data_IF_198490709137
#
_entry.id   IF_198490709137
#
_cell.length_a   1.000
_cell.length_b   1.000
_cell.length_c   1.000
_cell.angle_alpha   90.00
_cell.angle_beta   90.00
_cell.angle_gamma   90.00
#
_symmetry.space_group_name_H-M   'P 1'
#
loop_
_entity.id
_entity.type
_entity.pdbx_description
1 polymer ?
#
# COMPACT_ATOMS: atom_id res chain seq x y z
N UNK A 1 -52.16 -11.23 -0.23
CA UNK A 1 -51.17 -10.50 -1.10
C UNK A 1 -49.83 -10.26 -0.66
N UNK A 2 -49.33 -11.16 -1.67
CA UNK A 2 -47.94 -11.65 -2.03
C UNK A 2 -46.76 -11.01 -2.71
N UNK A 3 -45.93 -10.49 -2.38
CA UNK A 3 -45.09 -10.05 -3.10
C UNK A 3 -43.98 -10.33 -3.18
N UNK A 4 -43.40 -10.93 -4.42
CA UNK A 4 -42.59 -11.52 -4.35
C UNK A 4 -41.26 -10.73 -5.17
N UNK A 5 -39.94 -10.57 -4.31
CA UNK A 5 -38.99 -9.75 -4.92
C UNK A 5 -38.03 -10.79 -5.69
N UNK A 6 -37.90 -10.61 -7.04
CA UNK A 6 -37.16 -10.89 -8.15
C UNK A 6 -36.16 -10.05 -8.31
N UNK A 7 -35.03 -10.85 -8.03
CA UNK A 7 -33.64 -10.31 -7.97
C UNK A 7 -33.50 -10.31 -9.74
N UNK A 8 -33.14 -9.57 -9.75
CA UNK A 8 -32.79 -9.29 -11.50
C UNK A 8 -31.29 -9.13 -11.29
N UNK A 9 -30.48 -10.00 -11.74
CA UNK A 9 -28.73 -10.75 -11.92
C UNK A 9 -28.18 -9.42 -13.35
N UNK A 10 -27.46 -8.97 -13.18
CA UNK A 10 -27.11 -8.41 -14.61
C UNK A 10 -26.31 -9.21 -15.78
N UNK A 11 -26.99 -9.33 -16.49
CA UNK A 11 -26.23 -10.40 -17.64
C UNK A 11 -25.41 -9.47 -18.14
N UNK A 12 -23.78 -9.45 -17.72
CA UNK A 12 -22.74 -8.43 -18.51
C UNK A 12 -21.64 -9.50 -18.28
N UNK A 13 -21.58 -10.54 -18.41
CA UNK A 13 -20.42 -11.61 -18.14
C UNK A 13 -19.65 -12.09 -19.65
N UNK A 14 -20.72 -12.37 -20.50
CA UNK A 14 -20.21 -13.38 -21.56
C UNK A 14 -19.69 -12.61 -22.69
N UNK A 15 -19.98 -11.50 -23.26
CA UNK A 15 -19.21 -10.49 -24.31
C UNK A 15 -17.55 -10.24 -23.58
N UNK A 16 -17.66 -9.99 -22.47
CA UNK A 16 -15.93 -9.59 -21.95
C UNK A 16 -14.59 -11.00 -21.65
N UNK A 17 -16.00 -12.06 -21.31
CA UNK A 17 -14.77 -12.95 -21.36
C UNK A 17 -14.10 -13.82 -22.62
N UNK A 18 -15.66 -13.44 -23.63
CA UNK A 18 -15.03 -14.35 -25.20
C UNK A 18 -13.76 -13.29 -25.59
N UNK A 19 -13.69 -11.70 -25.15
CA UNK A 19 -13.09 -10.95 -25.88
C UNK A 19 -11.35 -11.00 -25.02
N UNK A 20 -11.77 -11.21 -23.56
CA UNK A 20 -9.99 -11.89 -22.82
C UNK A 20 -9.84 -13.10 -23.32
N UNK A 21 -9.88 -14.14 -23.62
CA UNK A 21 -9.59 -15.40 -24.41
C UNK A 21 -8.62 -14.91 -25.76
N UNK A 22 -9.60 -14.26 -26.52
CA UNK A 22 -9.02 -13.99 -27.91
C UNK A 22 -7.63 -13.11 -28.04
N UNK A 23 -7.49 -12.57 -26.70
CA UNK A 23 -6.29 -11.55 -26.76
C UNK A 23 -4.75 -12.49 -26.53
N UNK A 24 -4.65 -13.82 -26.39
CA UNK A 24 -3.91 -14.58 -26.46
C UNK A 24 -3.49 -15.32 -27.71
N UNK A 25 -4.48 -15.04 -28.52
CA UNK A 25 -4.43 -16.04 -30.05
C UNK A 25 -3.28 -15.31 -31.17
N UNK A 26 -2.48 -16.24 -31.84
CA UNK A 26 -2.14 -15.67 -32.76
C UNK A 26 -3.25 -14.77 -34.00
N UNK A 27 -2.69 -13.73 -34.40
CA UNK A 27 -3.45 -13.10 -34.99
C UNK A 27 -3.78 -13.82 -36.29
N UNK A 28 -3.30 -14.41 -36.78
CA UNK A 28 -3.65 -15.64 -38.05
C UNK A 28 -5.28 -16.15 -37.44
N UNK A 29 -5.01 -17.21 -36.10
CA UNK A 29 -6.10 -17.73 -35.81
C UNK A 29 -7.58 -16.81 -35.17
N UNK A 30 -7.27 -15.85 -34.85
CA UNK A 30 -8.39 -14.27 -35.03
C UNK A 30 -8.94 -14.35 -36.36
N UNK A 31 -8.34 -14.18 -37.06
CA UNK A 31 -8.81 -13.93 -38.70
C UNK A 31 -9.30 -15.06 -39.48
N UNK A 32 -8.56 -15.96 -39.05
CA UNK A 32 -9.71 -17.32 -39.38
C UNK A 32 -10.87 -17.49 -38.70
N UNK A 33 -11.04 -17.26 -37.33
CA UNK A 33 -11.97 -17.64 -36.86
C UNK A 33 -13.05 -16.14 -37.64
N UNK A 34 -13.25 -15.46 -37.71
CA UNK A 34 -13.74 -14.09 -38.39
C UNK A 34 -14.22 -14.60 -39.91
N UNK A 35 -13.15 -14.79 -41.08
CA UNK A 35 -13.48 -15.64 -42.03
C UNK A 35 -14.14 -16.73 -41.89
N UNK A 36 -14.44 -17.83 -40.73
CA UNK A 36 -15.28 -18.91 -40.86
C UNK A 36 -16.96 -18.49 -40.60
N UNK A 37 -16.70 -17.62 -39.59
CA UNK A 37 -17.97 -16.66 -38.93
C UNK A 37 -18.63 -16.42 -40.21
N UNK A 38 -17.97 -15.24 -40.68
CA UNK A 38 -18.08 -14.89 -42.64
C UNK A 38 -19.10 -15.40 -43.16
N UNK A 39 -18.61 -16.75 -43.57
CA UNK A 39 -18.59 -18.11 -44.54
C UNK A 39 -19.91 -18.88 -43.67
N UNK A 40 -20.16 -18.85 -42.45
CA UNK A 40 -21.46 -19.27 -42.09
C UNK A 40 -22.35 -18.45 -42.04
N UNK A 41 -22.14 -17.13 -42.08
CA UNK A 41 -23.43 -16.22 -42.03
C UNK A 41 -23.37 -15.93 -43.73
N UNK A 42 -22.58 -16.53 -44.32
CA UNK A 42 -23.01 -16.43 -46.18
C UNK A 42 -23.64 -17.57 -46.54
N UNK A 43 -23.75 -18.27 -45.47
CA UNK A 43 -24.22 -19.90 -45.83
C UNK A 43 -25.69 -19.53 -45.69
N UNK A 44 -26.06 -19.02 -44.52
CA UNK A 44 -27.31 -18.88 -43.55
C UNK A 44 -27.61 -18.07 -44.21
N UNK A 45 -27.51 -17.13 -44.69
CA UNK A 45 -28.42 -15.84 -45.56
C UNK A 45 -28.68 -16.45 -46.92
N UNK A 46 -27.62 -17.50 -47.62
CA UNK A 46 -28.17 -18.02 -48.81
C UNK A 46 -29.36 -18.97 -48.54
N UNK A 47 -29.37 -19.77 -47.38
CA UNK A 47 -30.59 -20.68 -47.17
C UNK A 47 -31.57 -19.99 -46.29
N UNK A 48 -31.55 -18.87 -45.95
CA UNK A 48 -32.91 -18.08 -45.55
C UNK A 48 -33.68 -17.50 -47.05
N UNK A 49 -32.79 -17.00 -47.90
CA UNK A 49 -33.18 -16.12 -49.19
C UNK A 49 -33.41 -16.95 -50.35
N UNK A 50 -33.26 -18.48 -49.90
CA UNK A 50 -33.25 -19.90 -51.36
C UNK A 50 -34.38 -20.15 -51.44
N UNK A 51 -34.93 -19.79 -52.64
CA UNK A 51 -36.29 -20.58 -53.27
C UNK A 51 -36.11 -21.86 -53.28
N UNK A 52 -37.24 -22.77 -52.54
CA UNK A 52 -37.21 -24.23 -53.03
C UNK A 52 -37.47 -24.95 -51.42
N UNK A 53 -37.47 -25.89 -51.17
CA UNK A 53 -38.01 -26.90 -49.83
C UNK A 53 -37.23 -26.73 -48.66
N UNK A 54 -37.38 -26.50 -47.59
CA UNK A 54 -36.42 -26.28 -46.06
C UNK A 54 -36.13 -27.37 -46.32
N UNK A 55 -35.56 -28.44 -46.08
CA UNK A 55 -34.98 -29.98 -46.19
C UNK A 55 -33.94 -30.27 -47.78
N UNK A 56 -34.15 -29.07 -48.74
CA UNK A 56 -33.08 -28.99 -49.25
C UNK A 56 -31.45 -29.14 -49.47
N UNK A 57 -30.89 -29.95 -49.59
CA UNK A 57 -29.61 -29.83 -49.75
C UNK A 57 -29.44 -28.51 -51.19
N UNK A 58 -30.04 -28.29 -51.92
CA UNK A 58 -29.89 -27.76 -53.18
C UNK A 58 -30.15 -25.80 -52.50
N UNK A 59 -31.03 -25.75 -51.10
CA UNK A 59 -31.20 -24.43 -50.78
C UNK A 59 -29.79 -24.21 -49.89
N UNK A 60 -29.36 -25.31 -49.34
CA UNK A 60 -28.42 -24.54 -48.31
C UNK A 60 -26.77 -24.35 -49.26
N UNK A 61 -26.78 -24.60 -50.58
CA UNK A 61 -25.53 -24.16 -51.43
C UNK A 61 -25.93 -23.21 -52.62
N UNK A 62 -27.09 -22.84 -52.02
CA UNK A 62 -27.69 -21.83 -53.38
C UNK A 62 -26.74 -20.57 -54.16
N UNK A 63 -26.12 -19.92 -52.36
CA UNK A 63 -24.98 -19.00 -52.69
C UNK A 63 -23.25 -19.38 -53.80
N UNK A 64 -23.58 -20.76 -53.21
CA UNK A 64 -22.25 -21.42 -54.10
C UNK A 64 -22.60 -21.75 -55.12
N UNK A 65 -24.18 -21.81 -55.64
CA UNK A 65 -24.47 -22.41 -57.10
C UNK A 65 -24.50 -21.58 -57.91
N UNK A 66 -25.10 -20.21 -57.43
CA UNK A 66 -24.82 -19.25 -58.71
C UNK A 66 -23.80 -18.66 -58.62
N UNK A 67 -22.97 -18.75 -58.61
CA UNK A 67 -21.14 -18.61 -58.58
C UNK A 67 -20.89 -19.59 -60.22
N UNK A 68 -21.50 -20.46 -59.96
CA UNK A 68 -20.65 -21.91 -60.83
C UNK A 68 -21.33 -21.75 -62.28
N UNK A 69 -22.91 -21.88 -62.57
CA UNK A 69 -23.52 -22.07 -63.81
C UNK A 69 -24.24 -20.62 -64.14
N UNK A 70 -23.59 -19.97 -65.07
CA UNK A 70 -24.26 -18.89 -65.75
C UNK A 70 -23.53 -17.23 -66.01
N UNK A 71 -23.11 -17.02 -64.58
CA UNK A 71 -22.85 -16.00 -64.59
C UNK A 71 -21.59 -15.50 -65.51
N UNK A 72 -21.84 -13.85 -65.88
CA UNK A 72 -21.17 -13.05 -66.91
C UNK A 72 -19.68 -13.10 -65.87
N UNK A 73 -18.72 -13.12 -66.81
CA UNK A 73 -17.40 -12.73 -65.77
C UNK A 73 -17.27 -11.67 -65.05
N UNK A 74 -18.18 -10.22 -65.15
CA UNK A 74 -18.46 -9.51 -64.21
C UNK A 74 -18.94 -9.49 -62.98
N UNK A 75 -19.97 -10.39 -62.93
CA UNK A 75 -20.41 -11.17 -61.43
C UNK A 75 -19.72 -12.17 -60.77
N UNK A 76 -19.06 -13.04 -61.29
CA UNK A 76 -17.61 -13.44 -60.56
C UNK A 76 -16.92 -12.60 -59.94
N UNK A 77 -16.50 -11.15 -60.89
CA UNK A 77 -15.25 -10.33 -60.40
C UNK A 77 -15.95 -9.60 -59.58
N UNK A 78 -17.14 -8.87 -59.05
CA UNK A 78 -17.97 -8.47 -58.50
C UNK A 78 -17.74 -9.30 -57.28
N UNK A 79 -18.60 -10.37 -57.14
CA UNK A 79 -18.37 -11.33 -55.94
C UNK A 79 -16.82 -11.74 -54.63
N UNK A 80 -16.00 -11.18 -56.36
CA UNK A 80 -15.09 -12.05 -55.57
C UNK A 80 -14.31 -10.61 -54.89
N UNK A 81 -14.70 -9.44 -55.83
CA UNK A 81 -14.05 -8.13 -55.16
C UNK A 81 -14.56 -7.97 -53.83
N UNK A 82 -16.17 -7.97 -53.50
CA UNK A 82 -16.86 -7.47 -52.36
C UNK A 82 -16.30 -8.86 -51.34
N UNK A 83 -16.04 -9.75 -51.21
CA UNK A 83 -15.82 -11.05 -50.59
C UNK A 83 -14.35 -10.59 -49.75
N UNK A 84 -12.99 -10.60 -50.76
CA UNK A 84 -11.77 -10.06 -50.59
C UNK A 84 -11.75 -8.34 -49.71
N UNK A 85 -12.74 -7.44 -50.06
CA UNK A 85 -13.02 -6.14 -49.41
C UNK A 85 -13.60 -6.66 -48.01
N UNK A 86 -14.60 -7.48 -47.77
CA UNK A 86 -15.10 -8.13 -46.54
C UNK A 86 -13.91 -8.29 -45.53
N UNK A 87 -12.89 -9.09 -45.93
CA UNK A 87 -11.71 -9.74 -45.41
C UNK A 87 -10.67 -8.68 -45.02
N UNK A 88 -10.79 -8.31 -45.79
CA UNK A 88 -9.70 -6.83 -45.88
C UNK A 88 -10.26 -5.98 -44.48
N UNK A 89 -11.34 -5.35 -45.01
CA UNK A 89 -11.73 -4.08 -43.50
C UNK A 89 -11.65 -5.11 -42.29
N UNK A 90 -12.16 -6.76 -42.25
CA UNK A 90 -12.17 -6.92 -40.86
C UNK A 90 -11.08 -7.12 -40.23
N UNK A 91 -9.94 -7.71 -41.50
CA UNK A 91 -8.94 -7.56 -40.46
C UNK A 91 -8.06 -6.35 -40.01
N UNK A 92 -8.01 -5.56 -40.86
CA UNK A 92 -7.80 -3.70 -40.42
C UNK A 92 -8.05 -3.65 -39.13
N UNK A 93 -9.63 -3.76 -39.22
CA UNK A 93 -10.07 -3.54 -37.62
C UNK A 93 -9.85 -3.95 -36.31
N UNK A 94 -9.76 -5.59 -36.58
CA UNK A 94 -8.71 -6.17 -35.73
C UNK A 94 -7.47 -5.68 -35.18
N UNK A 95 -6.18 -5.75 -36.62
CA UNK A 95 -4.99 -5.57 -36.07
C UNK A 95 -5.41 -3.79 -35.90
N UNK A 96 -6.09 -3.19 -35.85
CA UNK A 96 -6.14 -1.25 -35.19
C UNK A 96 -6.60 -1.68 -33.68
N UNK A 97 -7.44 -2.58 -33.90
CA UNK A 97 -7.84 -2.34 -32.39
C UNK A 97 -6.97 -3.52 -31.61
N UNK A 98 -6.00 -4.19 -31.78
CA UNK A 98 -5.02 -4.99 -30.97
C UNK A 98 -4.11 -3.94 -30.45
N UNK A 99 -3.59 -3.32 -31.85
CA UNK A 99 -2.32 -2.05 -31.73
C UNK A 99 -3.26 -1.32 -30.40
N UNK A 100 -4.49 -0.34 -30.82
CA UNK A 100 -4.69 0.51 -29.18
C UNK A 100 -4.42 -0.25 -27.88
N UNK A 101 -5.39 -1.96 -28.16
CA UNK A 101 -5.20 -2.39 -26.60
C UNK A 101 -3.71 -2.85 -26.51
N UNK A 102 -2.71 -2.91 -26.85
CA UNK A 102 -1.44 -3.10 -26.82
C UNK A 102 -0.85 -2.06 -26.38
N UNK A 103 -1.18 -0.68 -27.31
CA UNK A 103 -0.53 0.80 -26.89
C UNK A 103 -0.69 0.71 -25.70
N UNK A 104 -2.35 1.02 -24.94
CA UNK A 104 -3.16 0.91 -23.25
C UNK A 104 -2.28 0.26 -22.33
N UNK A 105 -1.91 -0.99 -22.82
CA UNK A 105 -0.96 -2.27 -22.08
C UNK A 105 -0.16 -1.08 -21.95
N UNK A 106 1.14 -0.86 -22.43
CA UNK A 106 2.46 -0.27 -22.97
C UNK A 106 2.26 0.99 -22.01
N UNK A 107 1.21 2.09 -22.03
CA UNK A 107 1.94 3.06 -21.36
C UNK A 107 0.88 2.68 -19.76
N UNK A 108 -0.04 1.71 -19.40
CA UNK A 108 0.09 1.62 -18.10
C UNK A 108 1.35 0.74 -17.81
N UNK A 109 1.92 -0.31 -18.29
CA UNK A 109 3.64 -0.68 -18.39
C UNK A 109 4.20 0.46 -17.60
N UNK A 110 4.41 1.20 -18.78
CA UNK A 110 5.76 2.10 -18.43
C UNK A 110 5.22 3.08 -17.55
N UNK A 111 3.96 3.48 -17.03
CA UNK A 111 3.21 4.42 -15.88
C UNK A 111 4.00 3.66 -14.38
N UNK A 112 3.50 2.18 -14.78
CA UNK A 112 3.96 1.27 -13.40
C UNK A 112 5.71 1.63 -13.10
N UNK A 113 6.28 1.31 -14.44
CA UNK A 113 7.64 1.46 -14.35
C UNK A 113 8.56 2.31 -13.32
N UNK A 114 7.80 3.41 -14.18
CA UNK A 114 8.20 4.94 -13.48
C UNK A 114 7.94 5.15 -12.41
N UNK A 115 6.85 4.79 -11.80
CA UNK A 115 6.47 4.89 -10.17
C UNK A 115 7.24 4.03 -9.82
N UNK A 116 7.91 3.04 -10.38
CA UNK A 116 8.68 2.01 -9.31
C UNK A 116 9.75 2.36 -9.41
N UNK A 117 10.29 3.18 -10.38
CA UNK A 117 11.63 3.53 -10.62
C UNK A 117 12.07 4.84 -9.53
N UNK A 118 10.98 6.04 -9.34
CA UNK A 118 11.06 6.72 -8.28
C UNK A 118 10.38 6.36 -6.95
N UNK A 119 10.12 5.22 -6.75
CA UNK A 119 9.93 4.96 -5.03
C UNK A 119 11.39 4.19 -4.76
N UNK A 120 12.39 3.50 -5.84
CA UNK A 120 13.36 2.65 -5.56
C UNK A 120 14.70 3.83 -5.45
N UNK A 121 14.29 4.83 -6.36
CA UNK A 121 15.22 6.00 -5.95
C UNK A 121 14.78 6.63 -4.73
N UNK A 122 13.45 6.87 -4.24
CA UNK A 122 13.69 7.63 -2.67
C UNK A 122 14.00 6.88 -1.91
N UNK A 123 14.14 5.20 -2.22
CA UNK A 123 14.21 4.66 -1.24
C UNK A 123 15.87 4.40 -1.25
N UNK A 124 16.77 4.46 -2.09
CA UNK A 124 18.06 4.34 -2.56
C UNK A 124 18.33 5.93 -1.43
N UNK A 125 17.62 7.52 -1.49
CA UNK A 125 17.93 8.32 -0.98
C UNK A 125 18.12 8.21 0.42
N UNK A 126 16.81 7.35 1.29
CA UNK A 126 16.45 7.24 2.26
C UNK A 126 17.83 6.12 3.00
N UNK A 127 18.34 5.31 2.31
CA UNK A 127 19.20 4.69 3.00
C UNK A 127 20.61 5.34 2.56
N UNK A 128 20.80 6.70 2.26
CA UNK A 128 22.13 7.00 1.83
C UNK A 128 22.51 7.57 3.95
N UNK A 129 23.51 7.63 3.57
CA UNK A 129 24.64 7.90 4.79
C UNK A 129 24.50 9.68 5.31
N UNK A 130 24.22 10.26 4.61
CA UNK A 130 23.79 11.58 4.45
C UNK A 130 22.26 11.96 4.99
N UNK A 131 22.27 12.58 6.15
CA UNK A 131 20.60 13.54 6.59
C UNK A 131 19.96 13.90 5.62
N UNK A 132 20.32 14.95 5.23
CA UNK A 132 20.30 15.71 4.15
C UNK A 132 19.61 15.03 2.83
N UNK A 133 20.59 13.78 2.45
CA UNK A 133 19.62 13.15 1.39
C UNK A 133 18.66 11.84 2.01
N UNK A 134 18.37 11.88 2.78
CA UNK A 134 17.31 10.79 3.58
C UNK A 134 16.26 11.59 3.57
N UNK A 135 16.16 12.79 4.20
CA UNK A 135 15.07 13.92 4.00
C UNK A 135 14.67 14.31 2.88
N UNK A 136 15.52 13.92 1.99
CA UNK A 136 14.95 14.25 0.49
C UNK A 136 14.16 12.90 -0.06
N UNK A 137 14.67 12.03 0.46
CA UNK A 137 14.34 10.96 0.38
C UNK A 137 12.96 10.60 0.60
N UNK A 138 12.44 10.95 2.12
CA UNK A 138 11.31 10.81 2.51
C UNK A 138 10.48 11.67 1.49
N UNK A 139 10.58 13.05 1.42
CA UNK A 139 9.83 13.89 0.76
C UNK A 139 9.50 13.09 -0.82
N UNK A 140 10.92 12.39 -1.17
CA UNK A 140 10.35 12.12 -2.95
C UNK A 140 9.37 10.69 -2.84
N UNK A 141 9.49 9.62 -1.05
CA UNK A 141 8.53 8.81 -1.37
C UNK A 141 6.96 8.94 -0.85
N UNK A 142 6.56 10.36 -0.04
CA UNK A 142 5.63 11.29 -0.33
C UNK A 142 4.86 11.01 -1.45
N UNK A 143 6.20 11.78 -2.33
CA UNK A 143 5.20 12.26 -3.48
C UNK A 143 4.63 11.31 -4.57
N UNK A 144 5.76 10.22 -4.77
CA UNK A 144 5.41 8.78 -4.95
C UNK A 144 4.17 8.37 -4.86
N UNK A 145 3.46 8.40 -2.86
CA UNK A 145 2.56 7.69 -2.74
C UNK A 145 0.97 8.96 -3.53
N UNK A 146 1.38 10.23 -3.43
CA UNK A 146 0.80 10.96 -3.86
C UNK A 146 0.46 11.02 -5.34
N UNK A 147 1.34 10.73 -5.74
CA UNK A 147 1.18 11.16 -7.56
C UNK A 147 0.77 9.64 -8.09
N UNK A 148 1.12 8.09 -7.46
CA UNK A 148 0.70 7.46 -8.03
C UNK A 148 -0.75 6.70 -7.08
N UNK A 149 -0.69 6.93 -5.98
CA UNK A 149 -1.97 6.12 -5.13
C UNK A 149 -2.02 4.93 -5.01
N UNK A 150 -3.06 4.26 -4.43
CA UNK A 150 -3.61 3.08 -5.00
C UNK A 150 -2.83 2.45 -3.58
N UNK A 151 -1.87 1.42 -4.09
CA UNK A 151 -0.81 0.45 -3.39
C UNK A 151 0.06 0.84 -3.09
N UNK A 152 0.90 2.27 -3.75
CA UNK A 152 1.72 2.85 -3.46
C UNK A 152 1.69 3.47 -2.08
N UNK A 153 0.32 3.71 -1.66
CA UNK A 153 0.35 4.32 -0.33
C UNK A 153 0.80 3.47 0.82
N UNK A 154 0.40 2.43 0.85
CA UNK A 154 0.83 1.51 1.68
C UNK A 154 2.30 1.15 1.58
N UNK A 155 2.86 1.34 0.25
CA UNK A 155 4.06 0.68 0.63
C UNK A 155 4.70 1.52 0.81
N UNK A 156 4.75 3.15 0.68
CA UNK A 156 5.54 4.12 1.23
C UNK A 156 5.33 4.70 2.81
N UNK A 157 4.08 4.18 3.08
CA UNK A 157 4.13 4.42 4.58
C UNK A 157 4.74 2.89 5.52
N UNK A 158 4.72 1.54 4.16
CA UNK A 158 5.44 0.56 5.44
C UNK A 158 6.86 0.72 4.93
N UNK A 159 7.44 1.47 4.36
CA UNK A 159 9.30 1.85 4.83
C UNK A 159 9.13 2.88 4.82
N UNK A 160 8.66 3.78 5.39
CA UNK A 160 8.77 5.26 6.42
C UNK A 160 8.57 4.41 7.55
N UNK A 161 7.85 3.22 8.08
CA UNK A 161 7.29 2.37 9.60
C UNK A 161 8.43 1.80 9.45
N UNK A 162 8.85 1.28 8.47
CA UNK A 162 9.70 0.31 8.48
C UNK A 162 11.50 0.85 9.20
N UNK A 163 11.71 1.87 8.65
CA UNK A 163 12.40 3.18 8.85
C UNK A 163 12.78 3.59 10.30
N UNK A 164 11.41 4.07 11.15
CA UNK A 164 11.45 4.03 12.22
C UNK A 164 11.28 3.07 13.30
N UNK A 165 11.17 1.93 12.66
CA UNK A 165 11.44 0.50 13.49
C UNK A 165 13.21 0.51 13.60
N UNK A 166 13.96 0.72 12.63
CA UNK A 166 15.68 0.45 12.39
C UNK A 166 16.02 1.25 13.90
N UNK A 167 17.31 0.67 14.42
CA UNK A 167 17.90 1.60 15.21
C UNK A 167 18.57 2.89 14.58
N UNK A 168 18.82 3.70 15.25
CA UNK A 168 18.94 4.88 14.69
C UNK A 168 20.03 5.72 15.83
N UNK A 169 20.00 4.90 16.65
CA UNK A 169 20.89 5.63 17.90
C UNK A 169 21.36 4.54 18.69
N UNK A 170 22.07 4.79 19.90
CA UNK A 170 22.53 4.14 20.80
C UNK A 170 22.07 4.39 22.68
N UNK A 171 22.06 3.55 23.15
CA UNK A 171 21.54 4.06 24.88
C UNK A 171 23.13 4.54 25.02
N UNK A 172 22.52 5.47 26.42
CA UNK A 172 24.07 5.90 26.42
C UNK A 172 23.51 6.62 28.54
N UNK A 173 24.43 5.94 28.98
CA UNK A 173 24.19 6.01 30.40
C UNK A 173 24.62 7.47 31.08
N UNK A 174 24.02 8.23 31.37
CA UNK A 174 24.54 9.85 31.86
C UNK A 174 24.34 10.02 33.20
N UNK A 175 25.62 9.72 33.77
CA UNK A 175 25.45 10.17 35.53
C UNK A 175 25.29 11.74 35.53
N UNK A 176 24.38 12.15 36.59
CA UNK A 176 24.23 13.23 36.97
C UNK A 176 24.73 13.32 38.27
N UNK A 177 26.46 13.53 37.90
CA UNK A 177 26.98 14.38 39.22
C UNK A 177 26.78 15.45 39.64
N UNK A 178 25.38 15.99 39.62
CA UNK A 178 24.91 17.18 40.75
C UNK A 178 24.76 17.21 42.16
N UNK A 179 24.24 16.02 42.65
CA UNK A 179 24.22 15.86 43.60
C UNK A 179 25.27 15.57 44.82
N UNK A 180 26.70 15.38 43.86
CA UNK A 180 27.90 14.33 45.01
C UNK A 180 28.00 13.35 44.88
N UNK A 181 29.11 12.63 45.43
CA UNK A 181 29.18 11.16 44.86
C UNK A 181 28.58 10.14 45.74
N UNK A 182 27.50 10.30 46.39
CA UNK A 182 26.47 9.62 47.05
C UNK A 182 25.12 9.43 46.92
N UNK A 183 24.82 10.45 45.62
CA UNK A 183 23.51 10.70 45.20
C UNK A 183 23.69 10.70 43.26
N UNK A 184 24.78 9.91 42.40
CA UNK A 184 24.73 9.92 41.66
C UNK A 184 23.65 9.42 40.68
N UNK A 185 22.73 9.86 40.53
CA UNK A 185 21.23 8.98 39.19
C UNK A 185 22.12 8.64 38.01
N UNK A 186 21.93 7.30 37.90
CA UNK A 186 22.19 6.74 36.26
C UNK A 186 21.19 7.21 35.37
N UNK A 187 21.10 7.41 34.91
CA UNK A 187 19.75 7.62 33.68
C UNK A 187 20.41 7.23 32.42
N UNK A 188 19.56 6.20 31.99
CA UNK A 188 20.14 5.67 30.40
C UNK A 188 19.12 6.39 29.08
N UNK A 189 19.80 7.31 28.76
CA UNK A 189 19.30 8.43 27.63
C UNK A 189 19.40 7.36 25.99
N UNK A 190 18.54 6.75 25.24
CA UNK A 190 18.54 6.58 23.55
C UNK A 190 18.71 7.66 23.15
N UNK A 191 20.08 7.95 22.54
CA UNK A 191 20.50 9.15 21.47
C UNK A 191 20.65 8.47 20.50
N UNK A 192 19.42 9.38 19.36
CA UNK A 192 19.27 9.37 18.19
C UNK A 192 20.48 10.28 17.35
N UNK A 193 20.65 9.87 16.42
CA UNK A 193 22.15 10.07 15.53
C UNK A 193 21.43 10.94 14.00
N UNK A 194 20.05 10.12 14.06
CA UNK A 194 18.72 10.85 12.88
C UNK A 194 17.36 11.32 13.39
N UNK A 195 17.47 12.44 14.17
CA UNK A 195 16.31 12.98 14.83
C UNK A 195 15.52 14.01 13.98
N UNK A 196 16.59 14.19 13.10
CA UNK A 196 16.26 15.14 11.68
C UNK A 196 15.48 14.47 10.62
N UNK A 197 15.81 13.31 10.36
CA UNK A 197 14.76 12.60 9.48
C UNK A 197 13.42 11.94 10.55
N UNK A 198 14.11 11.75 11.51
CA UNK A 198 12.57 10.96 12.37
C UNK A 198 11.77 11.97 12.20
N UNK A 199 11.79 13.40 12.04
CA UNK A 199 10.93 14.48 12.96
C UNK A 199 10.32 13.94 11.24
N UNK A 200 11.06 14.28 10.23
CA UNK A 200 10.85 14.42 8.65
C UNK A 200 9.78 13.52 8.31
N UNK A 201 10.11 12.12 8.90
CA UNK A 201 9.26 11.17 8.42
C UNK A 201 7.73 10.84 9.75
N UNK A 202 7.86 11.48 10.69
CA UNK A 202 6.41 11.71 11.69
C UNK A 202 5.85 12.43 11.40
N UNK A 203 6.51 14.07 10.59
CA UNK A 203 5.59 15.59 10.09
C UNK A 203 4.94 14.55 8.90
N UNK A 204 5.57 13.90 7.68
CA UNK A 204 5.04 13.43 6.46
C UNK A 204 3.51 12.64 7.04
N UNK A 205 4.05 11.65 7.52
CA UNK A 205 3.11 10.43 8.06
C UNK A 205 1.94 11.45 8.86
N UNK A 206 2.09 12.43 9.77
CA UNK A 206 0.75 12.84 10.79
C UNK A 206 0.02 13.97 9.33
N UNK A 207 0.67 14.60 8.30
CA UNK A 207 0.05 15.41 7.41
C UNK A 207 -0.60 14.38 6.55
N UNK A 208 -0.60 13.43 6.27
CA UNK A 208 -1.33 12.33 5.45
C UNK A 208 -2.96 11.87 6.44
N UNK A 209 -2.13 11.72 7.78
CA UNK A 209 -2.77 11.10 8.80
C UNK A 209 -4.07 11.93 8.96
N UNK A 210 -4.28 13.68 9.02
CA UNK A 210 -5.03 14.62 9.43
C UNK A 210 -5.93 14.66 8.54
N UNK A 211 -7.34 13.71 8.85
CA UNK A 211 -7.86 13.90 7.73
C UNK A 211 -9.48 14.95 8.37
N UNK A 212 -10.21 16.00 7.79
CA UNK A 212 -10.80 16.95 8.29
C UNK A 212 -11.91 16.34 9.23
N UNK A 213 -11.92 17.45 10.36
CA UNK A 213 -12.98 17.26 11.33
C UNK A 213 -13.35 18.73 11.40
N UNK A 214 -14.75 18.56 11.71
CA UNK A 214 -15.44 20.27 12.12
C UNK A 214 -15.41 20.32 13.67
N UNK A 215 -15.39 21.49 14.17
CA UNK A 215 -15.33 21.83 15.61
C UNK A 215 -16.74 21.22 16.47
N UNK A 216 -16.82 20.50 17.43
CA UNK A 216 -17.89 20.29 18.13
C UNK A 216 -17.34 20.77 19.71
N UNK A 217 -18.74 20.51 20.27
CA UNK A 217 -18.60 21.42 21.64
C UNK A 217 -17.74 20.79 22.72
N UNK A 218 -17.25 19.13 22.40
CA UNK A 218 -16.10 18.46 22.86
C UNK A 218 -14.87 18.26 22.17
N UNK A 219 -14.64 18.73 20.86
CA UNK A 219 -13.48 18.84 20.30
C UNK A 219 -13.37 19.72 19.15
N UNK A 220 -12.19 20.44 19.51
CA UNK A 220 -11.78 21.00 17.83
C UNK A 220 -11.51 20.27 16.48
N UNK A 221 -11.65 21.42 15.64
CA UNK A 221 -11.52 21.00 14.59
C UNK A 221 -10.16 20.72 14.17
N UNK A 222 -9.97 19.56 13.34
CA UNK A 222 -8.80 19.50 11.93
C UNK A 222 -8.79 19.79 10.86
N UNK A 223 -7.60 20.80 10.43
CA UNK A 223 -7.56 21.29 8.85
C UNK A 223 -6.64 20.01 8.62
N UNK A 224 -7.12 19.84 7.50
CA UNK A 224 -6.56 18.55 6.38
C UNK A 224 -5.70 19.73 5.41
N UNK A 225 -4.52 18.82 5.26
CA UNK A 225 -3.59 19.92 4.17
C UNK A 225 -2.96 18.68 3.32
N UNK A 226 -3.69 17.80 2.87
CA UNK A 226 -3.93 17.15 1.90
C UNK A 226 -5.36 16.53 1.02
N UNK A 227 -5.14 16.37 -0.46
CA UNK A 227 -6.47 15.54 -0.88
C UNK A 227 -6.92 14.69 -0.30
N UNK A 228 -8.24 14.11 0.01
CA UNK A 228 -9.17 13.72 0.23
C UNK A 228 -8.39 12.25 -0.52
N UNK A 229 -7.52 11.93 -1.33
CA UNK A 229 -7.18 10.80 -2.08
C UNK A 229 -5.84 10.63 -1.29
N UNK A 230 -5.26 11.74 -1.18
CA UNK A 230 -3.45 11.34 -0.61
C UNK A 230 -3.77 10.97 1.04
N UNK A 231 -4.83 11.42 1.84
CA UNK A 231 -4.97 11.01 2.99
C UNK A 231 -4.39 8.88 3.24
N UNK A 232 -3.86 9.17 4.36
CA UNK A 232 -3.03 7.66 4.95
C UNK A 232 -4.01 7.21 5.76
N UNK A 233 -4.64 7.82 6.13
CA UNK A 233 -6.05 6.88 7.50
C UNK A 233 -6.28 5.86 7.12
N UNK A 234 -6.24 4.97 5.64
CA UNK A 234 -6.43 3.98 5.48
C UNK A 234 -5.91 2.61 5.16
N UNK A 235 -4.46 3.55 5.53
CA UNK A 235 -3.12 2.31 5.52
C UNK A 235 -2.63 1.56 7.13
N UNK A 236 -2.32 0.66 6.69
CA UNK A 236 -1.86 0.23 7.98
C UNK A 236 -0.60 0.75 8.74
N UNK A 237 -0.58 1.15 9.53
CA UNK A 237 0.53 2.21 10.45
C UNK A 237 1.27 1.32 11.64
N UNK A 238 2.53 0.71 11.09
CA UNK A 238 3.46 -0.67 11.99
C UNK A 238 4.78 0.04 12.55
N UNK A 239 4.31 0.91 13.48
CA UNK A 239 5.77 1.09 14.46
C UNK A 239 5.68 0.48 15.58
N UNK A 240 5.57 -1.49 15.57
CA UNK A 240 5.90 -2.39 16.32
C UNK A 240 7.56 -1.57 16.91
N UNK A 241 7.70 -1.90 18.52
CA UNK A 241 9.37 -1.86 18.65
C UNK A 241 10.37 -1.06 18.42
N UNK A 242 9.42 0.26 17.59
CA UNK A 242 10.09 1.79 17.48
C UNK A 242 10.49 2.50 18.48
N UNK A 243 11.78 3.06 18.77
CA UNK A 243 12.00 3.76 19.68
C UNK A 243 11.93 5.32 18.85
N UNK A 244 10.76 6.24 19.51
CA UNK A 244 10.62 7.50 19.36
C UNK A 244 11.19 8.67 19.86
N UNK A 245 12.61 9.61 19.09
CA UNK A 245 12.74 10.19 20.54
C UNK A 245 12.89 11.74 20.20
N UNK A 246 12.02 11.77 19.10
CA UNK A 246 11.41 12.88 18.58
C UNK A 246 10.23 13.41 19.15
N UNK A 247 9.54 14.85 19.49
CA UNK A 247 8.29 14.98 19.46
C UNK A 247 7.55 14.41 17.97
N UNK A 248 6.67 13.66 18.47
CA UNK A 248 5.50 12.86 18.09
C UNK A 248 4.63 13.63 18.06
N UNK A 249 4.51 14.55 17.00
CA UNK A 249 3.01 15.23 17.39
C UNK A 249 1.65 15.31 16.43
N UNK A 250 1.24 13.82 16.69
CA UNK A 250 -0.14 13.15 16.43
C UNK A 250 -0.87 14.16 16.09
N UNK A 251 -1.04 15.61 16.87
CA UNK A 251 -2.35 16.06 16.56
C UNK A 251 -3.21 15.68 16.03
N UNK A 252 -4.87 15.56 16.16
CA UNK A 252 -5.98 15.05 15.31
C UNK A 252 -5.62 14.40 14.27
N UNK A 253 -4.69 13.55 13.74
CA UNK A 253 -4.24 11.88 13.16
C UNK A 253 -5.72 10.91 13.71
N UNK A 254 -6.20 10.26 12.52
CA UNK A 254 -6.44 9.30 12.41
C UNK A 254 -5.86 8.10 11.98
N UNK A 255 -5.86 7.32 12.98
CA UNK A 255 -5.27 5.66 12.96
C UNK A 255 -6.13 4.61 12.75
N UNK A 256 -5.88 4.07 11.33
CA UNK A 256 -6.69 2.79 11.32
C UNK A 256 -6.26 1.20 11.42
N UNK A 257 -5.86 0.09 11.91
CA UNK A 257 -5.35 -1.05 12.07
C UNK A 257 -4.45 -0.60 12.47
N UNK A 258 -3.48 0.27 13.14
CA UNK A 258 -2.20 1.00 13.58
C UNK A 258 -1.56 -0.11 14.70
N UNK A 259 -0.18 -0.55 14.38
CA UNK A 259 0.21 -1.67 15.80
C UNK A 259 1.36 -0.79 15.83
N UNK A 260 1.08 -0.51 17.68
CA UNK A 260 2.20 0.13 18.05
C UNK A 260 2.57 -0.28 19.11
N UNK A 261 2.82 -1.82 18.94
CA UNK A 261 2.98 -2.72 20.69
C UNK A 261 4.85 -2.96 20.53
N UNK A 262 4.52 -2.58 21.69
CA UNK A 262 6.36 -2.67 22.50
C UNK A 262 7.37 -1.29 21.93
N UNK A 263 6.31 -0.26 21.18
CA UNK A 263 7.11 1.26 20.98
C UNK A 263 7.34 2.29 21.92
N UNK A 264 8.52 2.78 21.80
CA UNK A 264 8.34 3.50 22.87
C UNK A 264 8.54 4.88 22.85
N UNK A 265 7.78 5.85 23.15
CA UNK A 265 6.95 7.47 22.56
C UNK A 265 7.67 8.52 23.82
N UNK A 266 8.73 9.04 23.40
CA UNK A 266 9.47 10.14 24.49
C UNK A 266 8.73 11.13 24.65
N UNK A 267 7.88 12.07 23.61
CA UNK A 267 7.33 13.04 23.92
C UNK A 267 6.24 12.80 22.41
N UNK A 268 5.02 12.79 23.75
CA UNK A 268 3.85 12.32 22.21
C UNK A 268 2.62 12.91 22.35
N UNK A 269 2.25 13.76 21.58
CA UNK A 269 0.69 14.34 21.27
C UNK A 269 -0.09 13.96 20.12
N UNK A 270 -1.60 12.74 20.95
CA UNK A 270 -2.34 12.35 20.27
C UNK A 270 -3.60 13.69 20.42
N UNK A 271 -3.51 14.78 21.19
CA UNK A 271 -4.79 15.57 21.20
C UNK A 271 -5.51 15.47 20.14
N UNK A 272 -6.87 15.09 20.54
CA UNK A 272 -7.65 15.26 19.16
C UNK A 272 -7.53 14.14 18.24
N UNK A 273 -6.48 13.07 18.77
CA UNK A 273 -6.52 11.76 17.65
C UNK A 273 -8.12 10.50 17.70
N UNK A 274 -7.70 10.34 16.68
CA UNK A 274 -8.57 9.40 16.55
C UNK A 274 -8.41 7.82 16.66
N UNK A 275 -8.39 6.56 16.96
CA UNK A 275 -7.44 5.59 16.73
C UNK A 275 -8.97 4.28 16.78
N UNK A 276 -8.96 3.70 15.51
CA UNK A 276 -9.82 2.29 15.49
C UNK A 276 -8.58 0.97 15.19
N UNK A 277 -8.98 0.09 16.08
CA UNK A 277 -8.06 -0.88 16.04
C UNK A 277 -6.86 -0.91 16.17
N UNK A 278 -6.56 0.14 17.43
CA UNK A 278 -4.82 -0.01 17.50
C UNK A 278 -4.28 -0.60 18.50
N UNK A 279 -3.27 -1.43 18.64
CA UNK A 279 -2.73 -2.07 19.59
C UNK A 279 -1.34 -1.09 20.14
N UNK A 280 -1.55 -0.39 21.53
CA UNK A 280 -0.11 -0.04 22.19
C UNK A 280 0.10 -1.21 23.28
N UNK A 281 -0.19 -2.58 22.94
CA UNK A 281 0.26 -3.52 24.37
C UNK A 281 1.53 -3.46 24.43
N UNK A 282 2.31 -3.59 25.29
CA UNK A 282 3.78 -3.39 25.87
C UNK A 282 4.59 -2.08 25.39
N UNK A 283 3.41 -1.06 25.22
CA UNK A 283 4.19 0.24 24.66
C UNK A 283 4.30 1.23 25.86
N UNK A 284 5.49 2.08 25.86
CA UNK A 284 6.47 2.98 26.66
C UNK A 284 6.13 4.26 26.28
N UNK A 285 5.64 5.00 27.52
CA UNK A 285 5.34 6.73 27.38
C UNK A 285 6.36 7.06 28.45
N UNK A 286 7.46 7.59 28.23
CA UNK A 286 8.48 7.99 28.90
C UNK A 286 8.33 9.50 29.34
N UNK A 287 8.27 10.63 28.92
CA UNK A 287 7.82 11.92 29.10
C UNK A 287 6.19 12.18 28.71
N UNK A 288 5.76 13.04 28.74
CA UNK A 288 4.20 14.22 28.29
C UNK A 288 3.45 13.04 27.23
N UNK A 289 2.32 12.53 27.75
CA UNK A 289 1.95 11.90 26.86
C UNK A 289 0.34 12.70 27.21
N UNK A 290 0.23 13.23 25.97
CA UNK A 290 -0.98 13.73 25.45
C UNK A 290 -2.09 13.27 25.10
N UNK A 291 -3.48 12.74 25.34
CA UNK A 291 -4.08 12.19 24.64
C UNK A 291 -6.06 12.99 24.93
N UNK A 292 -5.75 14.13 25.19
CA UNK A 292 -6.71 15.66 25.37
C UNK A 292 -7.72 14.86 23.88
N UNK A 293 -8.68 15.01 24.51
CA UNK A 293 -10.02 14.93 22.85
C UNK A 293 -9.19 13.64 22.16
N UNK A 294 -8.86 12.43 22.23
CA UNK A 294 -8.36 11.41 21.53
C UNK A 294 -9.84 10.65 21.86
N UNK A 295 -9.41 9.68 20.97
CA UNK A 295 -10.64 8.45 20.40
C UNK A 295 -10.28 7.43 20.74
N UNK A 296 -10.88 6.54 21.71
CA UNK A 296 -10.69 4.96 22.01
C UNK A 296 -11.60 4.09 21.01
N UNK A 297 -11.11 3.67 20.01
CA UNK A 297 -12.43 2.32 19.76
C UNK A 297 -11.53 1.10 19.24
N UNK A 298 -11.64 0.43 20.20
CA UNK A 298 -10.96 -0.59 20.24
C UNK A 298 -9.40 -0.77 19.96
N UNK A 299 -8.92 0.00 21.23
CA UNK A 299 -7.74 -0.28 21.59
C UNK A 299 -6.92 -0.59 22.77
N UNK A 300 -6.06 -1.54 22.40
CA UNK A 300 -5.22 -2.21 23.46
C UNK A 300 -4.15 -1.60 24.27
N UNK A 301 -4.16 -1.70 25.35
CA UNK A 301 -2.91 -0.73 25.75
C UNK A 301 -2.23 -1.82 27.45
N UNK A 302 -2.93 -3.28 27.06
CA UNK A 302 -2.34 -4.07 27.66
C UNK A 302 -1.23 -4.09 28.04
N UNK A 303 -0.53 -4.28 29.38
CA UNK A 303 0.88 -4.00 29.83
C UNK A 303 1.77 -3.02 29.31
N UNK A 304 1.33 -1.92 29.07
CA UNK A 304 1.60 -0.55 28.77
C UNK A 304 2.19 0.47 29.32
N UNK A 305 3.31 1.05 29.99
CA UNK A 305 4.03 1.70 30.81
C UNK A 305 4.02 3.29 30.76
N UNK A 306 3.47 4.09 31.69
CA UNK A 306 3.55 5.32 31.75
C UNK A 306 4.48 5.72 32.88
N UNK A 307 5.26 6.96 32.47
CA UNK A 307 6.35 7.22 33.42
C UNK A 307 5.50 8.17 34.28
N UNK A 308 5.79 8.13 35.92
CA UNK A 308 5.23 8.75 37.27
C UNK A 308 5.59 10.27 36.97
N UNK A 309 6.67 10.56 36.44
CA UNK A 309 6.95 11.76 36.37
C UNK A 309 6.43 12.83 35.66
N UNK A 310 5.62 11.97 34.55
CA UNK A 310 4.56 12.66 33.59
C UNK A 310 3.25 11.90 33.22
N UNK A 311 2.60 12.02 33.98
CA UNK A 311 1.28 11.35 34.11
C UNK A 311 0.77 11.78 32.72
N UNK A 312 -0.07 10.65 31.92
CA UNK A 312 -0.97 10.99 30.68
C UNK A 312 -1.93 11.83 31.15
N UNK A 313 -2.52 12.79 30.12
CA UNK A 313 -2.63 13.68 30.33
C UNK A 313 -4.32 13.38 29.30
N UNK A 314 -5.51 13.84 29.67
CA UNK A 314 -7.00 13.62 28.62
C UNK A 314 -6.87 12.29 28.51
N UNK A 315 -6.47 11.26 29.07
CA UNK A 315 -7.62 10.41 28.58
C UNK A 315 -9.20 10.42 28.93
N UNK A 316 -9.55 9.45 28.02
CA UNK A 316 -11.34 9.28 28.22
C UNK A 316 -11.54 8.29 29.69
N UNK A 317 -12.55 9.17 30.55
CA UNK A 317 -13.15 8.48 31.70
C UNK A 317 -13.19 7.11 31.35
N UNK A 318 -14.08 6.39 30.41
CA UNK A 318 -14.26 4.90 30.18
C UNK A 318 -13.17 4.21 29.67
N UNK A 319 -12.30 4.89 29.63
CA UNK A 319 -10.60 3.84 29.20
C UNK A 319 -10.22 3.65 30.52
N UNK A 320 -9.83 4.59 31.44
CA UNK A 320 -9.46 4.63 32.45
C UNK A 320 -9.79 3.73 33.88
N UNK A 321 -8.67 3.02 34.93
CA UNK A 321 -8.78 2.40 35.56
C UNK A 321 -8.98 3.09 37.35
N UNK A 322 -9.21 2.53 37.92
CA UNK A 322 -8.95 3.66 39.38
C UNK A 322 -7.97 4.43 39.93
N UNK A 323 -6.71 3.79 39.03
CA UNK A 323 -5.20 4.53 39.31
C UNK A 323 -5.05 5.33 38.50
N UNK A 324 -5.72 5.72 36.92
CA UNK A 324 -5.98 6.85 36.33
C UNK A 324 -4.98 6.30 34.89
N UNK A 325 -4.81 5.13 34.61
CA UNK A 325 -4.09 4.82 33.89
C UNK A 325 -5.41 4.07 32.95
N UNK A 326 -5.03 3.93 30.98
CA UNK A 326 -6.23 3.06 30.33
C UNK A 326 -5.78 1.37 31.45
N UNK A 327 -7.04 0.79 30.92
CA UNK A 327 -7.38 -0.29 31.42
C UNK A 327 -6.24 -1.31 30.98
N UNK A 328 -5.55 -2.39 32.08
CA UNK A 328 -4.26 -3.02 31.95
C UNK A 328 -3.27 -2.35 31.78
N UNK A 329 -2.69 -1.15 31.49
CA UNK A 329 -1.55 -0.48 31.72
C UNK A 329 -1.07 -0.28 33.12
N UNK A 330 0.06 -0.01 32.98
CA UNK A 330 0.63 0.18 34.41
C UNK A 330 1.78 1.02 34.41
N UNK A 331 2.14 1.89 35.63
CA UNK A 331 2.88 3.12 36.14
C UNK A 331 4.05 2.30 35.76
N UNK A 332 5.41 2.98 35.56
CA UNK A 332 6.79 2.36 35.26
C UNK A 332 7.26 2.35 36.95
N UNK A 333 7.76 1.43 37.06
CA UNK A 333 8.56 0.97 38.32
C UNK A 333 9.52 2.24 38.56
N UNK A 334 10.06 2.44 39.64
CA UNK A 334 11.50 3.36 39.73
C UNK A 334 12.44 2.92 38.78
N UNK A 335 13.05 1.24 38.72
CA UNK A 335 13.98 0.31 38.15
C UNK A 335 13.35 0.32 36.63
N UNK A 336 12.35 0.65 36.35
CA UNK A 336 11.80 0.86 34.91
C UNK A 336 12.10 2.34 34.54
N UNK A 337 12.03 2.89 35.03
CA UNK A 337 12.45 4.42 34.59
C UNK A 337 14.04 4.16 34.17
N UNK A 338 14.56 3.71 34.08
CA UNK A 338 15.74 3.01 33.26
C UNK A 338 16.03 2.05 32.96
N UNK A 339 14.99 1.40 32.00
CA UNK A 339 15.25 0.20 31.20
C UNK A 339 16.55 -0.82 30.94
N UNK A 340 16.32 -1.39 31.76
CA UNK A 340 17.18 -2.61 32.03
C UNK A 340 16.80 -3.46 30.77
N UNK A 341 17.18 -3.02 29.96
CA UNK A 341 17.19 -4.55 28.86
C UNK A 341 17.92 -5.49 29.15
N UNK A 342 17.38 -6.85 28.85
CA UNK A 342 18.37 -8.13 29.26
C UNK A 342 19.93 -8.71 28.61
N UNK A 343 20.50 -8.87 29.99
CA UNK A 343 22.17 -9.21 29.07
C UNK A 343 21.87 -10.21 28.02
N UNK A 344 22.76 -9.70 26.92
CA UNK A 344 23.27 -10.84 25.87
C UNK A 344 23.88 -11.55 26.52
N UNK A 345 24.58 -12.26 27.55
CA UNK A 345 26.25 -12.90 27.83
C UNK A 345 25.80 -14.70 27.56
N UNK A 346 25.32 -14.79 26.10
CA UNK A 346 25.89 -16.27 25.68
C UNK A 346 26.23 -16.17 24.27
N UNK A 347 27.56 -15.60 23.86
CA UNK A 347 28.64 -15.78 22.75
C UNK A 347 29.55 -16.63 23.33
N UNK A 348 29.99 -17.17 22.65
CA UNK A 348 31.30 -18.29 23.03
C UNK A 348 32.35 -17.86 22.45
N UNK A 349 33.53 -17.54 23.71
CA UNK A 349 34.96 -16.79 23.41
C UNK A 349 35.36 -17.76 22.32
N UNK A 350 36.10 -17.40 20.69
CA UNK A 350 36.97 -17.63 20.19
C UNK A 350 38.57 -18.09 20.59
N UNK A 351 38.70 -19.19 20.99
CA UNK A 351 40.09 -19.52 21.17
C UNK A 351 41.68 -18.76 20.02
N UNK A 352 42.14 -17.64 20.48
CA UNK A 352 43.58 -17.83 19.78
C UNK A 352 44.41 -18.33 20.23
N UNK A 353 45.02 -19.65 20.07
CA UNK A 353 46.49 -19.76 19.36
C UNK A 353 47.00 -19.15 19.50
N UNK A 354 49.00 -19.33 19.80
CA UNK A 354 50.02 -18.00 19.73
C UNK A 354 50.74 -18.89 18.39
N UNK A 355 51.05 -18.25 17.19
CA UNK A 355 51.42 -18.55 16.20
C UNK A 355 53.45 -18.67 16.27
N UNK A 356 53.61 -19.75 16.76
CA UNK A 356 54.96 -20.04 16.98
C UNK A 356 56.21 -19.66 15.00
N UNK A 357 57.01 -19.30 15.70
CA UNK A 357 58.39 -19.13 15.01
C UNK A 357 58.36 -19.89 13.40
N UNK A 358 58.86 -19.83 12.55
CA UNK A 358 59.53 -20.71 11.50
C UNK A 358 60.34 -19.97 10.54
N UNK A 359 61.56 -20.38 10.28
CA UNK A 359 62.68 -19.72 9.50
C UNK A 359 62.77 -20.36 8.57
N UNK A 360 63.55 -19.47 7.13
CA UNK A 360 64.80 -20.50 6.32
C UNK A 360 64.03 -20.47 4.92
N UNK A 361 64.88 -19.70 4.34
CA UNK A 361 65.38 -19.89 2.73
C UNK A 361 64.64 -20.54 1.46
N UNK A 362 64.51 -20.18 0.54
CA UNK A 362 65.57 -20.23 -0.21
C UNK A 362 64.89 -19.90 -1.87
#
# INVERSE_FOLDING_TARGET
MSETTGTRKPRRGFLRAVTRRFGTWPLFGVILVWVVLALVVFTVLGWLWGEGPLWSWQRWLTNWRGAGAGAGSLDLVKVSLTTIGGIGGTGYLVIKYRERASAERAERDAEQDRAEQRLLSGVQQLGSGSPQVRIAGVYSLADVADTHRGEYRQRVVSILCGYLRTQRGEWRTIVNEQDGPEQSSEEKVYVSHDGAVESTVLEVLVRHLRKRREKTKHRGAVTQLVEDDQLWCDCTIDLHDAVLTEIANFQGATFTNANFQGATFTNVNFQGATFTNVNFRDATFTNDANFWDATFTNANFWDATFSRSAPPMGLPPEQVDEDGLPHGARWADADDEGLEAGSPDDAPAEDTGPGSTGSAAS
#
